data_IF_069688709666
#
_entry.id   IF_069688709666
#
_cell.length_a   1.000
_cell.length_b   1.000
_cell.length_c   1.000
_cell.angle_alpha   90.00
_cell.angle_beta   90.00
_cell.angle_gamma   90.00
#
_symmetry.space_group_name_H-M   'P 1'
#
loop_
_entity.id
_entity.type
_entity.pdbx_description
1 polymer ?
#
# COMPACT_ATOMS: atom_id res chain seq x y z
N UNK A 1 -22.91 37.12 57.03
CA UNK A 1 -21.86 37.73 56.40
C UNK A 1 -20.54 36.46 56.07
N UNK A 2 -20.29 35.80 56.87
CA UNK A 2 -19.16 34.35 56.89
C UNK A 2 -19.98 33.32 56.55
N UNK A 3 -21.09 33.14 56.49
CA UNK A 3 -21.70 32.18 55.82
C UNK A 3 -21.60 32.11 54.31
N UNK A 4 -22.02 33.01 53.53
CA UNK A 4 -21.92 33.07 52.54
C UNK A 4 -20.52 32.93 51.34
N UNK A 5 -19.47 33.39 52.03
CA UNK A 5 -18.43 33.22 51.78
C UNK A 5 -17.66 31.92 51.89
N UNK A 6 -17.84 31.01 52.63
CA UNK A 6 -17.75 29.82 52.49
C UNK A 6 -18.78 29.03 51.36
N UNK A 7 -19.96 29.09 50.89
CA UNK A 7 -20.75 28.33 50.52
C UNK A 7 -19.96 28.72 48.71
N UNK A 8 -19.40 29.81 48.30
CA UNK A 8 -18.61 30.70 47.10
C UNK A 8 -17.29 29.89 47.02
N UNK A 9 -16.90 29.93 47.76
CA UNK A 9 -15.33 28.38 47.96
C UNK A 9 -15.45 27.68 47.68
N UNK A 10 -16.56 26.94 47.83
CA UNK A 10 -16.74 25.39 48.16
C UNK A 10 -17.49 24.88 46.61
N UNK A 11 -18.79 26.34 45.47
CA UNK A 11 -18.78 25.87 44.46
C UNK A 11 -17.52 26.58 43.41
N UNK A 12 -16.85 27.56 44.02
CA UNK A 12 -15.64 27.54 42.87
C UNK A 12 -14.56 26.14 43.12
N UNK A 13 -14.23 25.82 43.88
CA UNK A 13 -13.57 24.17 44.13
C UNK A 13 -14.06 23.08 43.19
N UNK A 14 -15.09 23.20 43.26
CA UNK A 14 -16.06 22.28 42.47
C UNK A 14 -16.30 22.65 40.91
N UNK A 15 -15.96 23.65 40.39
CA UNK A 15 -16.00 24.15 38.91
C UNK A 15 -14.51 23.94 38.46
N UNK A 16 -13.97 24.24 39.48
CA UNK A 16 -12.36 24.06 39.08
C UNK A 16 -11.65 22.85 38.59
N UNK A 17 -12.57 21.99 39.46
CA UNK A 17 -12.32 20.42 39.06
C UNK A 17 -12.81 19.68 38.03
N UNK A 18 -14.04 20.18 38.01
CA UNK A 18 -15.03 19.66 36.74
C UNK A 18 -14.23 20.85 35.51
N UNK A 19 -13.29 21.57 35.61
CA UNK A 19 -13.27 21.85 34.50
C UNK A 19 -11.67 21.30 33.72
N UNK A 20 -11.03 20.84 34.84
CA UNK A 20 -9.67 20.27 34.69
C UNK A 20 -9.58 18.45 34.20
N UNK A 21 -10.81 17.72 34.12
CA UNK A 21 -11.23 16.75 33.50
C UNK A 21 -11.49 16.57 32.03
N UNK A 22 -11.64 17.70 31.58
CA UNK A 22 -12.35 17.90 29.71
C UNK A 22 -11.21 17.99 28.64
N UNK A 23 -10.10 18.31 29.39
CA UNK A 23 -8.62 18.75 28.67
C UNK A 23 -7.60 17.44 28.37
N UNK A 24 -7.70 16.32 28.59
CA UNK A 24 -7.13 14.89 27.72
C UNK A 24 -7.79 13.98 26.96
N UNK A 25 -8.62 14.67 25.99
CA UNK A 25 -9.03 13.91 24.78
C UNK A 25 -7.82 14.05 23.45
N UNK A 26 -6.41 13.48 24.05
CA UNK A 26 -5.55 13.07 22.66
C UNK A 26 -6.44 12.22 21.75
N UNK A 27 -6.55 12.74 20.65
CA UNK A 27 -6.88 12.04 19.57
C UNK A 27 -5.71 11.71 18.95
N UNK A 28 -5.29 10.46 19.87
CA UNK A 28 -4.12 9.29 18.68
C UNK A 28 -5.10 9.41 17.87
N UNK A 29 -4.82 9.67 16.21
CA UNK A 29 -4.95 9.45 15.18
C UNK A 29 -4.01 8.34 14.95
N UNK A 30 -3.86 7.10 15.26
CA UNK A 30 -3.58 5.58 14.93
C UNK A 30 -3.75 5.88 13.20
N UNK A 31 -2.77 6.19 12.47
CA UNK A 31 -2.52 6.20 10.98
C UNK A 31 -2.36 4.55 10.75
N UNK A 32 -3.37 4.48 9.85
CA UNK A 32 -3.87 2.64 10.03
C UNK A 32 -2.77 2.10 9.26
N UNK A 33 -2.71 1.51 9.66
CA UNK A 33 -1.41 0.09 9.59
C UNK A 33 -1.54 0.37 8.19
N UNK A 34 -0.58 0.69 7.26
CA UNK A 34 -0.23 0.22 5.81
C UNK A 34 -0.43 -1.14 5.60
N UNK A 35 -1.10 -1.83 4.59
CA UNK A 35 -1.03 -3.11 4.26
C UNK A 35 -0.94 -3.41 3.20
N UNK A 36 -0.77 -5.00 2.53
CA UNK A 36 0.22 -4.81 1.43
C UNK A 36 -0.61 -4.07 -0.28
N UNK A 37 -2.05 -4.41 0.62
CA UNK A 37 -2.62 -3.70 -0.67
C UNK A 37 -3.00 -1.96 -0.95
N UNK A 38 -3.07 -1.34 0.57
CA UNK A 38 -2.78 -0.02 0.30
C UNK A 38 -1.32 0.17 -0.25
N UNK A 39 -0.14 -0.34 0.44
CA UNK A 39 1.37 0.11 -0.37
C UNK A 39 1.06 -0.23 -2.00
N UNK A 40 0.38 -1.42 -2.38
CA UNK A 40 0.54 -1.66 -4.08
C UNK A 40 -0.16 -0.38 -4.38
N UNK A 41 -1.54 -0.20 -4.09
CA UNK A 41 -2.22 1.23 -4.77
C UNK A 41 -1.28 2.64 -4.74
N UNK A 42 -0.95 2.43 -3.48
CA UNK A 42 0.12 3.56 -3.47
C UNK A 42 1.28 3.74 -4.25
N UNK A 43 1.90 2.58 -4.67
CA UNK A 43 3.17 2.17 -5.73
C UNK A 43 2.27 2.81 -7.31
N UNK A 44 1.17 1.90 -7.66
CA UNK A 44 0.14 2.38 -8.25
C UNK A 44 0.09 3.82 -9.20
N UNK A 45 -0.07 4.56 -7.79
CA UNK A 45 -0.56 6.42 -8.10
C UNK A 45 0.45 6.87 -8.93
N UNK A 46 1.18 6.53 -8.88
CA UNK A 46 2.76 7.02 -9.51
C UNK A 46 2.59 6.79 -10.98
N UNK A 47 2.33 5.16 -11.24
CA UNK A 47 2.33 5.07 -12.75
C UNK A 47 1.71 5.70 -13.74
N UNK A 48 1.72 5.95 -14.84
CA UNK A 48 1.16 6.52 -15.63
C UNK A 48 0.30 5.30 -17.13
N UNK A 49 -0.91 5.13 -16.64
CA UNK A 49 -1.41 3.96 -17.56
C UNK A 49 -2.14 4.81 -18.74
N UNK A 50 -1.65 3.86 -20.07
CA UNK A 50 -2.32 4.37 -21.33
C UNK A 50 -3.64 4.25 -21.31
N UNK A 51 -4.57 3.49 -20.48
CA UNK A 51 -6.20 3.26 -20.62
C UNK A 51 -6.15 4.03 -18.73
N UNK A 52 -7.93 4.39 -19.14
CA UNK A 52 -8.70 4.91 -17.75
C UNK A 52 -9.18 3.78 -16.66
N UNK A 53 -8.68 2.30 -17.67
CA UNK A 53 -9.31 1.41 -16.31
C UNK A 53 -7.72 0.32 -16.30
N UNK A 54 -7.21 0.18 -16.00
CA UNK A 54 -5.70 -0.71 -16.04
C UNK A 54 -5.87 -2.45 -15.16
N UNK A 55 -5.98 -2.71 -15.93
CA UNK A 55 -6.01 -4.52 -15.69
C UNK A 55 -4.69 -5.18 -14.64
N UNK A 56 -5.27 -5.05 -13.32
CA UNK A 56 -4.16 -5.94 -12.15
C UNK A 56 -4.77 -7.40 -12.37
N UNK A 57 -3.71 -7.74 -12.24
CA UNK A 57 -3.55 -9.40 -12.42
C UNK A 57 -3.28 -10.35 -10.94
N UNK A 58 -3.65 -10.99 -11.00
CA UNK A 58 -3.49 -11.70 -9.43
C UNK A 58 -2.90 -13.17 -9.97
N UNK A 59 -1.60 -13.12 -9.55
CA UNK A 59 -1.07 -14.82 -10.80
C UNK A 59 -0.97 -15.74 -9.64
N UNK A 60 -1.85 -17.08 -9.83
CA UNK A 60 -2.26 -18.09 -9.58
C UNK A 60 -2.70 -17.85 -8.20
N UNK A 61 -3.07 -16.49 -7.82
CA UNK A 61 -3.83 -16.79 -6.61
C UNK A 61 -4.86 -15.61 -5.92
N UNK A 62 -6.11 -16.33 -6.64
CA UNK A 62 -7.40 -16.35 -6.40
C UNK A 62 -8.22 -15.46 -5.25
N UNK A 63 -7.58 -15.57 -3.97
CA UNK A 63 -7.99 -15.31 -2.36
C UNK A 63 -7.43 -14.32 -2.16
N UNK A 64 -6.82 -13.38 -2.90
CA UNK A 64 -6.51 -11.89 -2.61
C UNK A 64 -7.05 -11.25 -3.42
N UNK A 65 -7.93 -11.55 -4.61
CA UNK A 65 -8.85 -10.78 -5.44
C UNK A 65 -10.15 -9.87 -4.14
N UNK A 66 -11.06 -10.83 -3.40
CA UNK A 66 -11.30 -9.47 -2.40
C UNK A 66 -11.32 -8.54 -1.57
N UNK A 67 -9.83 -8.57 -1.55
CA UNK A 67 -9.21 -7.88 -0.69
C UNK A 67 -8.26 -6.85 -1.35
N UNK A 68 -8.12 -7.26 -2.61
CA UNK A 68 -8.08 -6.27 -3.60
C UNK A 68 -8.98 -5.18 -4.32
N UNK A 69 -10.00 -5.77 -3.74
CA UNK A 69 -11.36 -5.31 -4.15
C UNK A 69 -12.11 -4.44 -3.50
N UNK A 70 -11.74 -4.52 -1.93
CA UNK A 70 -12.21 -3.83 -1.06
C UNK A 70 -11.49 -2.73 -0.55
N UNK A 71 -10.02 -2.55 -0.86
CA UNK A 71 -8.65 -1.70 -0.72
C UNK A 71 -8.51 -1.34 -1.84
N UNK A 72 -9.11 -1.39 -2.81
CA UNK A 72 -9.10 -0.42 -4.12
C UNK A 72 -9.00 1.00 -3.65
N UNK A 73 -8.97 2.11 -4.16
CA UNK A 73 -9.27 3.41 -3.68
C UNK A 73 -10.40 3.53 -4.91
N UNK A 74 -11.06 4.30 -4.11
CA UNK A 74 -12.81 4.75 -4.23
C UNK A 74 -13.35 5.33 -5.64
N UNK A 75 -12.53 5.99 -5.99
CA UNK A 75 -12.41 6.71 -7.36
C UNK A 75 -11.30 5.52 -8.37
N UNK A 76 -10.57 4.81 -8.26
CA UNK A 76 -9.98 4.06 -9.33
C UNK A 76 -11.03 3.16 -9.98
N UNK A 77 -10.37 2.63 -10.86
CA UNK A 77 -10.89 1.84 -12.17
C UNK A 77 -10.52 0.79 -12.57
N UNK A 78 -9.86 0.48 -11.74
CA UNK A 78 -8.79 -0.54 -11.44
C UNK A 78 -9.80 -2.19 -11.79
N UNK A 79 -9.38 -2.99 -12.90
CA UNK A 79 -10.21 -4.23 -13.21
C UNK A 79 -8.83 -5.54 -12.70
N UNK A 80 -9.38 -5.72 -11.77
CA UNK A 80 -8.83 -6.98 -10.95
C UNK A 80 -9.18 -8.42 -10.95
N UNK A 81 -8.47 -9.10 -11.33
CA UNK A 81 -8.69 -10.70 -11.50
C UNK A 81 -7.67 -11.43 -11.35
N UNK A 82 -7.71 -12.87 -10.89
CA UNK A 82 -6.93 -13.67 -10.81
C UNK A 82 -6.75 -14.19 -12.50
N UNK A 83 -5.63 -14.47 -12.65
CA UNK A 83 -5.37 -15.36 -13.76
C UNK A 83 -4.23 -16.50 -13.59
N UNK A 84 -3.60 -17.47 -14.36
CA UNK A 84 -2.67 -18.43 -14.10
C UNK A 84 -1.96 -17.92 -14.90
N UNK A 85 -0.22 -18.55 -15.47
CA UNK A 85 0.70 -18.22 -16.05
C UNK A 85 0.55 -18.28 -17.04
N UNK A 86 -0.29 -19.44 -17.66
CA UNK A 86 -0.05 -19.34 -19.20
C UNK A 86 -1.05 -18.27 -19.86
N UNK A 87 -2.10 -17.60 -19.34
CA UNK A 87 -2.98 -16.62 -19.80
C UNK A 87 -2.23 -15.28 -19.59
N UNK A 88 -1.33 -15.14 -18.63
CA UNK A 88 -0.63 -13.91 -19.09
C UNK A 88 -0.06 -13.21 -20.04
N UNK A 89 0.35 -14.10 -21.10
CA UNK A 89 0.85 -13.90 -22.49
C UNK A 89 -0.38 -12.86 -23.48
N UNK A 90 -1.58 -13.45 -23.52
CA UNK A 90 -2.64 -12.91 -24.14
C UNK A 90 -3.80 -11.89 -23.12
N UNK A 91 -3.29 -11.82 -21.79
CA UNK A 91 -4.23 -11.41 -20.89
C UNK A 91 -3.98 -9.80 -20.96
N UNK A 92 -2.96 -9.05 -21.76
CA UNK A 92 -3.02 -7.60 -21.84
C UNK A 92 -3.18 -6.96 -20.29
N UNK A 93 -1.96 -7.72 -19.33
CA UNK A 93 -2.20 -7.06 -17.95
C UNK A 93 -1.54 -5.55 -17.84
N UNK A 94 -2.07 -4.68 -17.39
CA UNK A 94 -0.99 -3.50 -17.17
C UNK A 94 -0.49 -3.67 -15.73
N UNK A 95 -0.86 -4.88 -15.01
CA UNK A 95 -0.01 -4.58 -13.49
C UNK A 95 -0.54 -6.20 -13.48
N UNK A 96 1.20 -6.86 -12.75
CA UNK A 96 1.24 -8.33 -12.41
C UNK A 96 1.53 -8.31 -11.35
N UNK A 97 0.73 -9.08 -10.18
CA UNK A 97 1.09 -8.81 -9.07
C UNK A 97 1.26 -10.35 -8.45
N UNK A 98 2.27 -10.49 -8.40
CA UNK A 98 2.89 -12.01 -7.32
C UNK A 98 3.20 -12.55 -6.44
N UNK A 99 2.66 -13.35 -5.88
CA UNK A 99 2.03 -14.20 -4.50
C UNK A 99 2.93 -15.59 -4.45
N UNK A 100 3.16 -15.73 -3.50
CA UNK A 100 3.89 -17.33 -3.19
C UNK A 100 4.86 -17.55 -4.84
N UNK A 101 5.88 -16.90 -4.86
CA UNK A 101 6.84 -17.58 -6.33
C UNK A 101 8.17 -16.85 -5.41
N UNK A 102 8.83 -17.88 -5.48
CA UNK A 102 10.87 -17.38 -6.11
C UNK A 102 10.95 -16.07 -6.86
N UNK A 103 12.04 -15.79 -6.43
CA UNK A 103 12.31 -14.35 -7.30
C UNK A 103 12.79 -14.75 -8.67
N UNK A 104 13.32 -16.11 -8.81
CA UNK A 104 13.86 -16.87 -9.48
C UNK A 104 12.66 -16.99 -11.33
N UNK A 105 11.16 -17.65 -10.18
CA UNK A 105 10.18 -17.99 -10.75
C UNK A 105 9.51 -17.01 -11.60
N UNK A 106 9.33 -15.76 -10.56
CA UNK A 106 8.86 -14.04 -11.04
C UNK A 106 9.79 -13.52 -12.54
N UNK A 107 11.24 -14.07 -12.26
CA UNK A 107 11.87 -13.12 -13.51
C UNK A 107 11.78 -14.37 -15.04
N UNK A 108 11.35 -15.18 -14.61
CA UNK A 108 11.42 -16.54 -15.28
C UNK A 108 9.91 -16.73 -16.59
N UNK A 109 8.89 -15.87 -15.48
CA UNK A 109 7.75 -15.48 -15.82
C UNK A 109 7.90 -14.23 -16.55
N UNK A 110 8.29 -13.33 -16.45
CA UNK A 110 8.57 -11.76 -16.82
C UNK A 110 9.27 -11.59 -18.36
N UNK A 111 10.23 -12.77 -18.10
CA UNK A 111 11.27 -12.97 -19.69
C UNK A 111 9.88 -13.55 -20.79
N UNK A 112 9.46 -14.95 -20.01
CA UNK A 112 8.67 -15.64 -21.27
C UNK A 112 7.06 -15.49 -21.62
N UNK A 113 6.67 -14.61 -20.78
CA UNK A 113 5.13 -15.00 -20.74
C UNK A 113 4.91 -13.10 -20.93
N UNK A 114 5.93 -12.14 -20.75
CA UNK A 114 5.27 -11.17 -20.75
C UNK A 114 6.08 -10.01 -22.21
N UNK A 115 5.04 -9.82 -22.71
CA UNK A 115 5.79 -9.13 -24.23
C UNK A 115 5.01 -7.84 -24.50
N UNK A 116 4.66 -7.20 -23.35
CA UNK A 116 3.76 -5.77 -23.42
C UNK A 116 4.38 -4.92 -22.21
N UNK A 117 3.79 -3.70 -21.98
CA UNK A 117 4.10 -2.83 -20.95
C UNK A 117 3.40 -3.58 -19.87
N UNK A 118 4.14 -3.48 -18.78
CA UNK A 118 3.43 -4.54 -17.48
C UNK A 118 4.36 -4.36 -16.59
N UNK A 119 3.87 -3.31 -15.32
CA UNK A 119 4.50 -3.09 -14.11
C UNK A 119 4.34 -4.59 -13.24
N UNK A 120 5.17 -5.44 -12.28
CA UNK A 120 4.70 -6.15 -11.80
C UNK A 120 5.56 -5.62 -10.63
N UNK A 121 5.02 -6.63 -9.49
CA UNK A 121 4.69 -6.40 -7.56
C UNK A 121 4.52 -7.72 -7.37
N UNK A 122 5.61 -7.89 -6.25
CA UNK A 122 5.83 -8.81 -5.46
C UNK A 122 5.47 -8.65 -3.84
N UNK A 123 5.14 -9.70 -3.49
CA UNK A 123 4.79 -9.54 -1.75
C UNK A 123 5.87 -10.96 -1.06
N UNK A 124 6.60 -11.38 -1.87
CA UNK A 124 7.62 -12.70 -1.52
C UNK A 124 8.52 -12.66 -1.69
N UNK A 125 9.23 -11.76 -2.85
CA UNK A 125 10.71 -11.47 -3.24
C UNK A 125 11.16 -10.18 -2.70
N UNK A 126 12.01 -10.68 -0.96
CA UNK A 126 12.48 -10.01 -0.19
C UNK A 126 13.73 -9.02 -0.71
N UNK A 127 14.49 -9.48 -1.58
CA UNK A 127 15.96 -9.18 -2.25
C UNK A 127 15.87 -8.05 -2.84
N UNK A 128 14.86 -8.06 -3.95
CA UNK A 128 14.41 -7.46 -5.02
C UNK A 128 15.51 -7.39 -6.41
N UNK A 129 16.31 -7.78 -5.95
CA UNK A 129 17.46 -8.33 -7.02
C UNK A 129 17.18 -8.90 -8.56
N UNK A 130 15.98 -9.83 -8.59
CA UNK A 130 15.33 -10.30 -9.82
C UNK A 130 13.89 -10.27 -9.67
N UNK A 131 13.08 -10.29 -10.60
CA UNK A 131 11.63 -10.82 -10.75
C UNK A 131 11.22 -9.42 -10.98
N UNK A 132 10.71 -8.96 -9.96
CA UNK A 132 9.39 -8.16 -10.22
C UNK A 132 10.33 -6.80 -10.17
N UNK A 133 9.60 -5.15 -10.38
CA UNK A 133 10.41 -4.37 -10.57
C UNK A 133 9.78 -3.46 -8.77
N UNK A 134 8.74 -4.15 -8.00
CA UNK A 134 8.34 -3.55 -7.01
C UNK A 134 8.16 -5.01 -5.74
N UNK A 135 9.34 -5.01 -4.83
CA UNK A 135 8.95 -5.65 -3.94
C UNK A 135 8.89 -5.68 -2.33
N UNK A 136 7.44 -6.09 -2.21
CA UNK A 136 6.76 -5.33 -1.35
C UNK A 136 7.80 -6.35 0.19
N UNK A 137 7.74 -5.70 1.16
CA UNK A 137 8.09 -6.76 2.69
C UNK A 137 7.56 -6.17 3.44
N UNK A 138 7.25 -6.72 5.07
CA UNK A 138 7.14 -6.31 6.22
C UNK A 138 7.98 -5.68 6.54
N UNK A 139 7.45 -4.66 7.32
CA UNK A 139 8.42 -3.51 8.63
C UNK A 139 7.19 -3.06 9.26
N UNK A 140 7.94 -3.33 10.48
CA UNK A 140 7.09 -3.05 11.83
C UNK A 140 5.85 -3.22 11.50
N UNK A 141 5.21 -2.94 12.09
CA UNK A 141 3.36 -2.29 11.74
C UNK A 141 2.90 -2.99 10.27
N UNK A 142 3.78 -2.49 9.11
CA UNK A 142 3.06 -2.18 7.64
C UNK A 142 3.97 -2.63 7.00
N UNK A 143 3.95 -2.34 5.96
CA UNK A 143 4.99 -2.87 4.56
C UNK A 143 5.11 -1.58 4.06
N UNK A 144 6.81 -1.67 3.71
CA UNK A 144 7.20 -1.22 2.77
C UNK A 144 7.88 -1.82 1.56
N UNK A 145 8.51 -1.16 0.64
CA UNK A 145 8.95 -2.16 -0.74
C UNK A 145 10.35 -1.56 -1.14
N UNK A 146 11.42 -2.55 -1.54
CA UNK A 146 12.42 -2.04 -2.71
C UNK A 146 11.56 -2.12 -4.28
N UNK A 147 12.86 -1.13 -5.01
CA UNK A 147 12.61 -1.59 -6.25
C UNK A 147 13.49 -2.16 -7.22
N UNK A 148 13.56 -3.09 -8.50
CA UNK A 148 14.54 -3.46 -8.98
C UNK A 148 14.43 -2.72 -10.18
N UNK A 149 15.72 -1.65 -10.63
CA UNK A 149 15.92 -0.67 -11.33
C UNK A 149 15.88 -1.29 -12.93
N UNK A 150 15.92 -2.75 -12.97
CA UNK A 150 16.18 -3.17 -14.20
C UNK A 150 14.77 -4.05 -14.69
N UNK A 151 13.96 -4.28 -13.88
CA UNK A 151 12.79 -4.84 -13.80
C UNK A 151 11.97 -4.10 -14.58
N UNK A 152 12.01 -2.69 -13.72
CA UNK A 152 11.21 -1.56 -13.59
C UNK A 152 11.42 -0.65 -14.98
N UNK A 153 12.56 -0.35 -15.81
CA UNK A 153 13.09 -0.48 -16.88
C UNK A 153 12.59 -1.17 -18.12
N UNK A 154 12.30 -2.50 -17.97
CA UNK A 154 11.73 -3.73 -18.66
C UNK A 154 10.46 -3.17 -18.81
N UNK A 155 9.81 -2.64 -17.51
CA UNK A 155 8.40 -3.21 -18.05
C UNK A 155 7.76 -2.10 -19.21
N UNK A 156 8.68 -0.83 -19.16
CA UNK A 156 7.85 -0.24 -20.13
C UNK A 156 7.08 0.70 -19.50
N UNK A 157 6.57 0.87 -18.62
CA UNK A 157 5.60 1.56 -17.65
C UNK A 157 6.44 2.61 -17.15
N UNK A 158 5.90 3.70 -17.12
CA UNK A 158 6.53 5.21 -17.02
C UNK A 158 5.94 5.71 -15.82
N UNK A 159 6.80 5.24 -14.91
CA UNK A 159 6.92 5.42 -13.06
C UNK A 159 7.04 7.04 -13.03
N UNK A 160 6.62 8.28 -11.98
CA UNK A 160 6.87 9.30 -11.70
C UNK A 160 8.06 8.68 -10.45
N UNK A 161 9.38 9.65 -10.64
CA UNK A 161 10.04 9.05 -9.80
C UNK A 161 10.21 9.67 -8.23
N UNK A 162 9.08 10.35 -7.69
CA UNK A 162 8.45 10.84 -6.64
C UNK A 162 7.93 9.66 -5.94
N UNK A 163 7.81 7.99 -6.53
CA UNK A 163 7.65 6.92 -6.03
C UNK A 163 8.74 6.58 -5.03
N UNK A 164 10.35 7.23 -5.70
CA UNK A 164 11.19 6.90 -4.24
C UNK A 164 11.22 7.59 -3.11
N UNK A 165 10.72 8.74 -3.19
CA UNK A 165 10.37 9.17 -2.07
C UNK A 165 9.50 8.71 -0.95
N UNK A 166 7.80 8.15 -1.27
CA UNK A 166 7.41 6.79 -0.70
C UNK A 166 8.55 5.59 -0.70
N UNK A 167 9.26 5.16 -1.19
CA UNK A 167 10.37 3.81 -0.29
C UNK A 167 11.13 4.39 0.61
N UNK A 168 11.76 5.66 0.49
CA UNK A 168 12.40 6.34 1.83
C UNK A 168 11.58 6.88 2.73
N UNK A 169 10.28 7.37 2.90
CA UNK A 169 9.41 7.66 3.61
C UNK A 169 8.85 6.72 4.71
N UNK A 170 8.82 4.80 3.53
CA UNK A 170 8.41 3.46 4.51
C UNK A 170 9.32 3.11 5.25
N UNK A 171 10.76 3.30 4.91
CA UNK A 171 12.13 2.98 5.31
C UNK A 171 12.40 3.51 7.26
N UNK A 172 12.14 4.92 6.56
CA UNK A 172 12.89 6.22 8.32
C UNK A 172 11.03 6.16 9.38
N UNK A 173 10.38 5.35 8.88
CA UNK A 173 9.21 5.46 9.87
C UNK A 173 9.35 4.47 11.07
N UNK A 174 10.86 4.63 11.63
CA UNK A 174 10.64 4.11 12.89
C UNK A 174 10.14 4.65 14.41
#
# INVERSE_FOLDING_TARGET
IKYYLRLGMAYLKKIALMIGITFCISLSHATPASNIFNTTFSILSYAKWETNSPKLCVINNSGLIADFKRNAPTHSNYRIQPISVNEIANSHCQILFFSNLSAKDEQSILNNHVNFPALSISNNNIECENGSAFCLYRKNQGYAFKINMDSLTQSQVHIDPRVLLLAKSSESAE
#
